data_IF_345366737403
#
_entry.id   IF_345366737403
#
_cell.length_a   1.000
_cell.length_b   1.000
_cell.length_c   1.000
_cell.angle_alpha   90.00
_cell.angle_beta   90.00
_cell.angle_gamma   90.00
#
_symmetry.space_group_name_H-M   'P 1'
#
loop_
_entity.id
_entity.type
_entity.pdbx_description
1 polymer ?
#
# COMPACT_ATOMS: atom_id res chain seq x y z
N UNK A 1 -47.59 -13.94 -9.80
CA UNK A 1 -46.39 -13.78 -8.77
C UNK A 1 -45.09 -13.78 -9.59
N UNK A 2 -44.56 -12.47 -9.97
CA UNK A 2 -43.00 -12.49 -10.74
C UNK A 2 -42.17 -12.08 -9.43
N UNK A 3 -41.53 -13.11 -9.45
CA UNK A 3 -40.31 -12.52 -8.39
C UNK A 3 -39.60 -11.69 -9.08
N UNK A 4 -38.98 -10.56 -8.66
CA UNK A 4 -38.26 -9.28 -8.95
C UNK A 4 -36.91 -10.51 -8.10
N UNK A 5 -36.15 -10.63 -9.54
CA UNK A 5 -34.63 -11.07 -8.86
C UNK A 5 -33.78 -9.99 -9.37
N UNK A 6 -33.90 -9.31 -7.63
CA UNK A 6 -32.69 -7.83 -7.89
C UNK A 6 -31.43 -8.29 -7.72
N UNK A 7 -30.93 -8.21 -8.68
CA UNK A 7 -29.56 -8.37 -9.44
C UNK A 7 -28.91 -7.16 -8.91
N UNK A 8 -28.18 -6.84 -7.51
CA UNK A 8 -27.91 -5.65 -6.57
C UNK A 8 -26.16 -6.41 -7.35
N UNK A 9 -26.04 -5.51 -8.11
CA UNK A 9 -24.22 -6.01 -8.18
C UNK A 9 -23.50 -5.37 -6.79
N UNK A 10 -23.28 -6.47 -6.48
CA UNK A 10 -22.55 -6.37 -5.02
C UNK A 10 -21.07 -5.29 -5.65
N UNK A 11 -21.26 -4.05 -5.57
CA UNK A 11 -20.17 -3.37 -5.82
C UNK A 11 -19.61 -3.57 -4.53
N UNK A 12 -18.82 -4.32 -4.32
CA UNK A 12 -17.69 -4.87 -3.57
C UNK A 12 -16.89 -3.80 -3.78
N UNK A 13 -15.98 -2.84 -3.70
CA UNK A 13 -14.16 -2.34 -4.29
C UNK A 13 -13.78 -3.82 -3.98
N UNK A 14 -14.25 -4.78 -4.80
CA UNK A 14 -13.52 -6.26 -4.98
C UNK A 14 -12.41 -5.73 -5.82
N UNK A 15 -11.38 -6.52 -5.67
CA UNK A 15 -10.08 -6.82 -6.56
C UNK A 15 -8.48 -5.90 -6.13
N UNK A 16 -8.87 -5.00 -5.52
CA UNK A 16 -7.68 -4.65 -5.05
C UNK A 16 -7.04 -5.10 -3.82
N UNK A 17 -5.78 -5.33 -3.97
CA UNK A 17 -4.74 -5.90 -2.69
C UNK A 17 -4.23 -5.04 -2.09
N UNK A 18 -5.33 -4.54 -0.96
CA UNK A 18 -4.64 -3.37 -0.44
C UNK A 18 -4.21 -3.92 0.86
N UNK A 19 -3.30 -3.44 1.00
CA UNK A 19 -2.22 -3.37 1.85
C UNK A 19 -2.27 -2.24 2.96
N UNK A 20 -2.04 -2.04 4.16
CA UNK A 20 -1.68 -0.95 4.75
C UNK A 20 -0.21 -0.46 5.02
N UNK A 21 -0.02 0.76 4.81
CA UNK A 21 1.61 1.34 5.07
C UNK A 21 2.30 0.95 3.64
N UNK A 22 1.92 1.25 2.74
CA UNK A 22 2.89 0.24 0.97
C UNK A 22 3.60 2.33 1.11
N UNK A 23 5.12 1.37 1.32
CA UNK A 23 5.83 3.00 1.31
C UNK A 23 5.92 3.68 -0.47
N UNK A 24 6.44 4.34 -1.11
CA UNK A 24 5.82 5.34 -2.05
C UNK A 24 6.95 4.85 -3.18
N UNK A 25 8.52 4.77 -2.32
CA UNK A 25 9.18 3.92 -3.12
C UNK A 25 9.07 3.16 -3.86
N UNK A 26 8.48 1.86 -3.20
CA UNK A 26 7.64 0.55 -3.38
C UNK A 26 6.68 0.63 -4.62
N UNK A 27 6.00 1.92 -4.19
CA UNK A 27 4.69 1.82 -5.38
C UNK A 27 5.26 2.50 -6.58
N UNK A 28 6.38 3.78 -6.60
CA UNK A 28 7.01 3.99 -8.10
C UNK A 28 7.58 2.44 -8.33
N UNK A 29 7.95 1.91 -7.88
CA UNK A 29 8.79 0.45 -8.50
C UNK A 29 7.82 -1.05 -8.50
N UNK A 30 6.63 -0.45 -9.08
CA UNK A 30 5.77 -1.80 -9.15
C UNK A 30 5.45 -2.02 -7.85
N UNK A 31 5.76 -1.34 -6.44
CA UNK A 31 5.27 -2.14 -5.73
C UNK A 31 5.57 -3.70 -4.85
N UNK A 32 7.59 -3.36 -5.19
CA UNK A 32 7.95 -4.63 -4.82
C UNK A 32 8.89 -4.13 -3.95
N UNK A 33 9.62 -5.12 -3.19
CA UNK A 33 9.95 -4.92 -2.02
C UNK A 33 10.70 -6.69 -1.25
N UNK A 34 10.13 -7.53 -1.68
CA UNK A 34 10.63 -8.81 -0.99
C UNK A 34 11.93 -9.48 -0.88
N UNK A 35 12.48 -9.25 -2.17
CA UNK A 35 13.87 -9.20 -2.08
C UNK A 35 14.69 -8.03 -1.77
N UNK A 36 14.53 -7.02 -1.82
CA UNK A 36 15.54 -5.21 -1.24
C UNK A 36 14.30 -4.72 -0.57
N UNK A 37 14.15 -5.03 0.44
CA UNK A 37 14.03 -4.16 1.63
C UNK A 37 14.71 -4.09 2.66
N UNK A 38 15.84 -2.61 2.53
CA UNK A 38 16.74 -2.34 3.37
C UNK A 38 16.53 -0.71 3.85
N UNK A 39 14.95 -0.46 4.06
CA UNK A 39 14.52 1.16 4.40
C UNK A 39 13.66 0.50 5.54
N UNK A 40 13.60 2.38 5.55
CA UNK A 40 12.13 2.05 6.47
C UNK A 40 10.87 1.44 6.36
N UNK A 41 10.99 0.62 5.15
CA UNK A 41 9.82 -0.12 4.68
C UNK A 41 10.03 -1.50 5.16
N UNK A 42 10.98 -1.52 5.42
CA UNK A 42 11.29 -3.09 5.76
C UNK A 42 10.45 -3.72 6.55
N UNK A 43 9.90 -3.44 7.95
CA UNK A 43 9.17 -3.60 8.43
C UNK A 43 7.35 -4.20 7.84
N UNK A 44 7.42 -3.70 7.02
CA UNK A 44 5.74 -3.74 6.10
C UNK A 44 6.35 -4.38 4.83
N UNK A 45 7.48 -4.99 4.30
CA UNK A 45 7.86 -5.62 3.34
C UNK A 45 7.90 -7.02 3.56
N UNK A 46 9.28 -6.48 4.22
CA UNK A 46 9.72 -8.25 4.40
C UNK A 46 10.63 -8.32 5.64
N UNK A 47 10.75 -8.43 6.96
CA UNK A 47 11.13 -8.15 8.14
C UNK A 47 12.82 -8.41 8.12
N UNK A 48 12.97 -9.63 7.00
CA UNK A 48 14.47 -9.97 6.88
C UNK A 48 15.44 -8.35 6.11
N UNK A 49 15.19 -7.88 5.75
CA UNK A 49 15.65 -6.78 5.21
C UNK A 49 16.07 -5.81 5.99
N UNK A 50 15.31 -5.39 7.86
CA UNK A 50 16.09 -4.78 8.43
C UNK A 50 17.52 -5.33 9.02
N UNK A 51 17.98 -6.37 9.17
CA UNK A 51 19.48 -7.02 9.04
C UNK A 51 20.14 -6.37 7.92
N UNK A 52 19.66 -5.97 6.56
CA UNK A 52 20.09 -5.35 5.55
C UNK A 52 20.55 -3.74 6.01
N UNK A 53 19.93 -2.89 7.19
CA UNK A 53 20.30 -1.26 7.17
C UNK A 53 21.57 -1.59 8.64
N UNK A 54 22.35 -0.72 7.69
CA UNK A 54 24.11 -0.48 8.22
C UNK A 54 23.93 0.73 9.11
N UNK A 55 22.96 1.51 8.72
CA UNK A 55 22.61 2.79 9.58
C UNK A 55 21.49 3.00 10.00
N UNK A 56 21.60 3.78 11.78
CA UNK A 56 20.41 4.54 12.25
C UNK A 56 19.54 5.36 11.22
N UNK A 57 18.43 4.84 11.39
CA UNK A 57 16.89 5.39 10.51
C UNK A 57 15.79 5.72 11.83
N UNK A 58 16.02 7.38 11.68
CA UNK A 58 14.77 7.86 12.14
C UNK A 58 13.84 8.31 11.56
N UNK A 59 12.83 8.48 10.79
CA UNK A 59 12.08 9.17 9.53
C UNK A 59 10.42 8.94 10.03
N UNK A 60 9.96 10.53 9.60
CA UNK A 60 8.40 10.58 9.83
C UNK A 60 7.94 10.70 8.64
N UNK A 61 7.26 9.58 7.53
CA UNK A 61 6.91 10.11 6.12
C UNK A 61 5.22 10.36 6.53
N UNK A 62 4.99 11.69 5.84
CA UNK A 62 4.00 11.95 5.52
C UNK A 62 3.15 11.77 4.36
N UNK A 63 2.39 11.04 4.05
CA UNK A 63 1.76 10.33 2.94
C UNK A 63 0.61 11.13 2.25
N UNK A 64 0.43 11.95 1.51
CA UNK A 64 -0.90 11.74 0.75
C UNK A 64 -0.92 11.33 -1.09
N UNK A 65 -2.07 10.80 -0.77
CA UNK A 65 -2.43 9.90 -2.12
C UNK A 65 -3.58 10.28 -2.61
N UNK A 66 -3.95 10.31 -3.69
CA UNK A 66 -5.18 10.83 -4.92
C UNK A 66 -5.21 9.96 -5.75
N UNK A 67 -6.77 9.96 -6.46
CA UNK A 67 -7.05 9.43 -7.98
C UNK A 67 -7.15 10.43 -8.67
N UNK A 68 -6.57 10.25 -10.15
CA UNK A 68 -6.66 11.06 -11.26
C UNK A 68 -7.91 11.63 -10.86
N UNK A 69 -9.14 10.73 -11.47
CA UNK A 69 -10.63 11.64 -10.42
C UNK A 69 -10.84 12.67 -9.80
N UNK A 70 -10.17 12.17 -8.31
CA UNK A 70 -10.37 12.96 -7.18
C UNK A 70 -9.45 14.36 -7.83
N UNK A 71 -8.15 14.84 -8.35
CA UNK A 71 -7.99 15.91 -8.91
C UNK A 71 -8.86 16.55 -10.00
N UNK A 72 -9.47 15.91 -10.85
CA UNK A 72 -9.78 16.32 -11.56
C UNK A 72 -11.09 16.78 -11.39
N UNK A 73 -11.95 16.48 -10.46
CA UNK A 73 -12.93 17.37 -9.49
C UNK A 73 -13.05 18.48 -8.98
N UNK A 74 -11.64 18.15 -8.18
CA UNK A 74 -11.28 19.25 -7.23
C UNK A 74 -11.01 20.79 -8.34
N UNK A 75 -10.43 20.51 -9.38
CA UNK A 75 -9.92 21.15 -10.40
C UNK A 75 -10.97 21.98 -10.81
N UNK A 76 -12.26 21.15 -11.06
CA UNK A 76 -13.72 21.58 -11.70
C UNK A 76 -14.54 22.38 -10.87
N UNK A 77 -14.85 21.85 -9.84
CA UNK A 77 -15.24 22.37 -8.82
C UNK A 77 -14.43 23.83 -8.60
N UNK A 78 -13.47 23.84 -8.06
CA UNK A 78 -12.85 25.20 -8.00
C UNK A 78 -13.41 26.49 -9.06
N UNK A 79 -13.07 25.70 -10.40
CA UNK A 79 -13.79 27.10 -11.47
C UNK A 79 -15.04 27.00 -11.32
N UNK A 80 -15.71 26.78 -10.78
CA UNK A 80 -17.25 26.85 -10.74
C UNK A 80 -17.77 27.83 -9.50
N UNK A 81 -16.85 28.05 -8.47
CA UNK A 81 -17.22 29.01 -7.67
C UNK A 81 -18.25 28.39 -6.60
N UNK A 82 -19.42 29.09 -7.05
CA UNK A 82 -20.39 28.35 -6.28
C UNK A 82 -21.26 27.32 -6.99
N UNK A 83 -20.66 25.89 -7.02
CA UNK A 83 -21.34 25.04 -7.66
C UNK A 83 -22.65 24.42 -6.52
N UNK A 84 -23.90 24.09 -7.13
CA UNK A 84 -24.72 23.48 -6.00
C UNK A 84 -24.57 22.00 -5.94
N UNK A 85 -24.89 21.44 -4.72
CA UNK A 85 -24.59 20.00 -4.40
C UNK A 85 -25.09 18.93 -6.06
N UNK A 86 -26.15 19.68 -6.14
CA UNK A 86 -26.35 18.69 -7.69
C UNK A 86 -25.31 18.82 -8.79
N UNK A 87 -24.99 20.14 -9.09
CA UNK A 87 -23.92 20.02 -9.89
C UNK A 87 -22.34 19.44 -9.53
N UNK A 88 -22.13 19.62 -8.19
CA UNK A 88 -21.00 18.59 -7.66
C UNK A 88 -20.86 17.14 -7.92
N UNK A 89 -22.01 16.52 -7.79
CA UNK A 89 -22.76 14.89 -7.73
C UNK A 89 -23.01 14.84 -9.06
N UNK A 90 -23.52 15.56 -10.31
CA UNK A 90 -23.24 15.72 -11.67
C UNK A 90 -22.19 15.18 -12.12
N UNK A 91 -20.60 16.14 -11.66
CA UNK A 91 -19.71 16.07 -11.98
C UNK A 91 -19.14 14.67 -11.77
N UNK A 92 -19.30 14.39 -10.35
CA UNK A 92 -18.63 13.24 -10.01
C UNK A 92 -19.32 12.09 -10.30
N UNK A 93 -20.48 11.81 -11.49
CA UNK A 93 -20.63 10.55 -11.88
C UNK A 93 -19.49 9.81 -12.72
N UNK A 94 -20.12 8.77 -12.78
CA UNK A 94 -19.01 7.71 -13.38
C UNK A 94 -17.63 8.15 -12.97
N UNK A 95 -16.81 8.75 -11.90
CA UNK A 95 -15.85 8.93 -11.80
C UNK A 95 -15.65 8.09 -9.74
N UNK A 96 -14.29 7.55 -10.04
CA UNK A 96 -13.62 6.94 -8.97
C UNK A 96 -12.64 7.96 -8.10
N UNK A 97 -13.28 8.41 -6.45
CA UNK A 97 -13.17 9.48 -6.10
C UNK A 97 -11.99 8.80 -4.82
N UNK A 98 -10.64 8.54 -4.85
CA UNK A 98 -9.93 7.87 -3.77
C UNK A 98 -9.09 9.26 -3.65
N UNK A 99 -9.12 8.96 -2.17
CA UNK A 99 -7.84 9.69 -0.83
C UNK A 99 -7.42 8.69 0.12
N UNK A 100 -5.99 8.78 -0.10
CA UNK A 100 -5.32 8.07 1.35
C UNK A 100 -4.70 9.34 1.55
N UNK A 101 -4.20 9.28 3.11
CA UNK A 101 -3.26 9.75 4.10
C UNK A 101 -2.78 9.23 4.86
N UNK A 102 -1.41 8.99 5.19
CA UNK A 102 -0.70 8.27 5.39
C UNK A 102 0.25 8.98 6.58
N UNK A 103 0.72 8.71 8.04
CA UNK A 103 1.49 9.41 8.83
C UNK A 103 2.27 8.70 9.99
N UNK A 104 3.48 8.15 10.03
CA UNK A 104 4.25 7.35 10.98
C UNK A 104 5.71 7.88 11.09
N UNK A 105 5.44 7.07 12.41
CA UNK A 105 7.37 7.02 12.91
C UNK A 105 7.96 5.90 12.95
N UNK A 106 8.87 5.94 12.00
CA UNK A 106 9.74 4.92 12.17
C UNK A 106 10.86 5.03 12.39
N UNK A 107 11.91 4.12 13.29
CA UNK A 107 12.82 3.22 14.08
C UNK A 107 13.53 2.93 13.94
N UNK A 108 14.59 2.33 13.28
CA UNK A 108 15.53 1.02 12.80
C UNK A 108 17.13 1.51 13.48
N UNK A 109 17.76 0.66 14.15
CA UNK A 109 18.69 0.33 14.87
C UNK A 109 19.06 -1.59 14.52
N UNK A 110 20.96 -0.56 14.33
CA UNK A 110 21.80 -1.60 14.01
C UNK A 110 22.10 -1.93 15.12
N UNK A 111 22.45 -2.91 15.79
CA UNK A 111 23.36 -3.39 16.51
C UNK A 111 24.55 -3.79 16.16
N UNK A 112 25.32 -4.13 15.72
CA UNK A 112 26.65 -4.13 15.00
C UNK A 112 26.02 -4.92 13.84
N UNK A 113 27.06 -5.93 13.66
CA UNK A 113 26.91 -6.19 12.06
C UNK A 113 26.02 -7.70 12.27
N UNK A 114 25.70 -8.50 13.33
CA UNK A 114 24.53 -9.20 13.66
C UNK A 114 22.90 -9.22 14.01
N UNK A 115 22.75 -7.86 14.06
CA UNK A 115 21.03 -7.95 14.71
C UNK A 115 20.91 -6.69 14.70
N UNK A 116 19.71 -6.21 13.73
CA UNK A 116 19.09 -4.89 13.83
C UNK A 116 17.80 -5.09 13.94
N UNK A 117 16.77 -3.84 15.23
CA UNK A 117 15.63 -4.24 15.44
C UNK A 117 14.99 -2.82 14.92
N UNK A 118 13.59 -2.72 14.34
CA UNK A 118 12.57 -1.97 14.25
C UNK A 118 11.41 -1.79 14.66
N UNK A 119 10.90 -0.20 14.88
CA UNK A 119 9.63 0.01 15.34
C UNK A 119 8.98 0.89 14.58
N UNK A 120 7.89 0.46 13.98
CA UNK A 120 6.95 1.71 13.48
C UNK A 120 5.61 1.77 14.14
N UNK A 121 5.12 3.33 14.01
CA UNK A 121 3.77 3.09 14.87
C UNK A 121 3.04 4.33 13.65
N UNK A 122 1.67 4.49 13.65
CA UNK A 122 1.45 5.50 12.22
C UNK A 122 -0.63 5.30 12.80
N UNK A 123 -0.66 6.23 11.83
CA UNK A 123 -2.11 6.47 11.20
C UNK A 123 -2.19 6.35 10.11
N UNK A 124 -3.43 5.74 9.07
CA UNK A 124 -3.72 5.43 8.10
C UNK A 124 -5.39 6.03 7.48
N UNK A 125 -5.34 6.55 7.08
CA UNK A 125 -6.70 6.58 6.38
C UNK A 125 -7.12 7.09 5.16
N UNK A 126 -7.90 6.47 4.65
CA UNK A 126 -8.15 5.90 3.09
C UNK A 126 -9.94 6.55 3.34
N UNK A 127 -10.40 6.93 2.08
CA UNK A 127 -11.54 7.38 1.85
C UNK A 127 -11.98 6.83 0.38
N UNK A 128 -12.69 6.44 -0.07
CA UNK A 128 -13.02 5.73 -1.71
C UNK A 128 -14.59 6.43 -1.76
N UNK A 129 -14.94 7.10 -2.98
CA UNK A 129 -16.29 7.31 -3.30
C UNK A 129 -16.30 7.23 -4.45
N UNK A 130 -17.68 7.15 -5.21
CA UNK A 130 -18.13 6.83 -6.37
C UNK A 130 -19.49 6.69 -6.89
N UNK A 131 -20.16 7.71 -7.89
CA UNK A 131 -21.05 8.12 -8.05
C UNK A 131 -21.66 6.74 -9.47
N UNK A 132 -22.90 6.38 -9.01
CA UNK A 132 -23.09 5.82 -10.82
C UNK A 132 -24.54 5.84 -10.74
N UNK A 133 -24.88 5.84 -11.55
CA UNK A 133 -26.29 6.31 -12.13
C UNK A 133 -27.26 4.79 -13.29
N UNK A 134 -27.62 3.68 -12.54
CA UNK A 134 -28.78 2.82 -13.18
C UNK A 134 -29.82 3.15 -13.56
N UNK A 135 -30.27 3.77 -12.68
CA UNK A 135 -31.62 3.89 -12.89
C UNK A 135 -32.01 5.61 -12.18
N UNK A 136 -30.89 5.61 -11.02
CA UNK A 136 -30.80 6.75 -10.03
C UNK A 136 -29.35 7.62 -9.65
N UNK A 137 -28.93 8.48 -9.10
CA UNK A 137 -28.20 8.91 -8.95
C UNK A 137 -27.98 7.78 -7.92
N UNK A 138 -26.52 6.64 -7.01
CA UNK A 138 -26.54 6.51 -6.13
C UNK A 138 -24.89 7.10 -5.74
N UNK A 139 -24.67 7.29 -4.75
CA UNK A 139 -23.07 7.42 -3.99
C UNK A 139 -22.80 6.27 -3.32
N UNK A 140 -21.65 6.01 -3.66
CA UNK A 140 -20.73 4.79 -2.79
C UNK A 140 -19.68 5.31 -2.29
N UNK A 141 -20.14 5.15 -0.90
CA UNK A 141 -18.77 5.59 0.31
C UNK A 141 -18.61 4.71 1.20
N UNK A 142 -16.45 4.90 1.33
CA UNK A 142 -16.29 3.54 1.92
C UNK A 142 -14.84 4.37 2.67
N UNK A 143 -14.57 3.90 4.11
CA UNK A 143 -13.74 4.80 4.90
C UNK A 143 -13.52 3.47 5.40
N UNK A 144 -11.91 3.80 5.69
CA UNK A 144 -10.96 3.03 6.41
C UNK A 144 -9.87 3.71 7.44
N UNK A 145 -9.79 3.17 8.58
CA UNK A 145 -8.83 4.23 9.21
C UNK A 145 -8.54 2.85 9.96
N UNK A 146 -6.64 2.58 9.97
CA UNK A 146 -5.67 1.95 10.58
C UNK A 146 -5.05 2.61 11.53
N UNK A 147 -4.73 2.19 12.46
CA UNK A 147 -4.12 2.65 13.44
C UNK A 147 -2.93 1.04 13.88
N UNK A 148 -1.68 1.61 13.38
CA UNK A 148 -0.29 0.35 13.86
C UNK A 148 0.44 0.88 14.14
N UNK A 149 0.93 -0.79 15.14
CA UNK A 149 2.14 -0.40 15.75
C UNK A 149 2.97 -2.27 15.55
N UNK A 150 4.28 -1.44 14.45
CA UNK A 150 4.64 -2.62 14.03
C UNK A 150 6.09 -3.00 14.78
N UNK A 151 6.20 -3.58 15.18
CA UNK A 151 7.98 -4.15 15.69
C UNK A 151 8.29 -5.38 15.63
N UNK A 152 9.24 -5.31 15.33
CA UNK A 152 10.43 -6.49 14.73
C UNK A 152 11.84 -6.32 14.57
N UNK A 153 12.32 -7.66 14.50
CA UNK A 153 13.89 -7.76 14.41
C UNK A 153 14.10 -8.32 13.55
N UNK A 154 15.78 -8.18 13.07
CA UNK A 154 16.40 -9.04 11.77
C UNK A 154 17.67 -9.46 12.40
N UNK A 155 18.04 -10.44 11.59
CA UNK A 155 19.66 -11.37 11.95
C UNK A 155 20.09 -11.44 10.66
N UNK A 156 21.46 -11.18 10.82
CA UNK A 156 22.20 -11.46 10.08
C UNK A 156 23.45 -12.51 10.29
N UNK A 157 23.29 -13.03 9.44
CA UNK A 157 24.08 -14.45 9.69
C UNK A 157 24.95 -14.76 8.21
N UNK A 158 26.03 -15.67 8.59
CA UNK A 158 27.10 -16.12 8.03
C UNK A 158 27.80 -15.05 6.79
N UNK A 159 27.73 -13.73 7.83
CA UNK A 159 28.48 -12.61 7.28
C UNK A 159 27.90 -11.82 6.07
N UNK A 160 26.54 -11.78 6.41
CA UNK A 160 25.17 -11.13 5.99
C UNK A 160 24.56 -11.92 4.57
N UNK A 161 24.86 -13.39 4.28
CA UNK A 161 24.39 -13.78 3.62
C UNK A 161 23.50 -14.46 3.45
N UNK A 162 22.57 -14.79 4.74
CA UNK A 162 21.47 -15.20 5.12
C UNK A 162 20.62 -13.94 6.34
N UNK A 163 19.70 -13.61 6.08
CA UNK A 163 18.74 -12.38 6.76
C UNK A 163 17.67 -13.36 7.04
N UNK A 164 17.41 -13.38 7.87
CA UNK A 164 16.03 -13.47 8.69
C UNK A 164 15.63 -12.25 9.59
N UNK A 165 14.21 -12.44 9.56
CA UNK A 165 13.40 -11.44 10.20
C UNK A 165 12.02 -11.59 10.76
N UNK A 166 11.51 -11.16 12.01
CA UNK A 166 10.55 -11.42 12.55
C UNK A 166 10.13 -10.46 13.14
N UNK A 167 8.26 -9.94 13.00
CA UNK A 167 7.74 -8.75 13.23
C UNK A 167 6.27 -9.34 13.77
N UNK A 168 5.67 -8.06 14.61
CA UNK A 168 4.63 -8.56 15.27
C UNK A 168 3.80 -7.41 14.75
N UNK A 169 2.64 -6.83 14.37
CA UNK A 169 1.97 -5.76 14.00
C UNK A 169 0.62 -6.46 14.93
N UNK A 170 0.29 -4.89 15.37
CA UNK A 170 -0.83 -4.40 16.30
C UNK A 170 -1.78 -3.75 15.06
N UNK A 171 -2.81 -3.96 14.91
CA UNK A 171 -3.73 -2.88 14.51
C UNK A 171 -4.83 -2.38 15.12
N UNK A 172 -5.37 -1.35 15.35
CA UNK A 172 -6.85 -0.85 15.64
C UNK A 172 -7.37 -0.55 14.85
N UNK A 173 -8.48 -0.80 13.77
CA UNK A 173 -8.97 -0.62 12.14
C UNK A 173 -10.91 -0.39 12.54
N UNK A 174 -11.39 0.38 11.49
CA UNK A 174 -12.17 0.85 11.57
C UNK A 174 -12.27 0.47 9.91
N UNK A 175 -13.18 -0.29 9.51
CA UNK A 175 -13.13 -0.56 7.99
C UNK A 175 -15.54 -0.10 8.47
N UNK A 176 -15.43 1.11 7.66
CA UNK A 176 -16.74 1.69 7.71
C UNK A 176 -17.05 0.89 5.96
N UNK A 177 -18.16 -0.46 5.50
CA UNK A 177 -18.32 -0.60 4.18
C UNK A 177 -18.83 0.17 3.33
N UNK A 178 -18.44 0.09 2.87
CA UNK A 178 -19.24 0.54 1.25
C UNK A 178 -20.74 1.11 1.13
N UNK A 179 -21.02 1.78 1.69
CA UNK A 179 -22.62 2.24 2.04
C UNK A 179 -23.12 3.13 0.67
N UNK A 180 -24.43 2.79 0.30
CA UNK A 180 -24.93 3.28 -1.32
C UNK A 180 -25.93 3.98 -0.67
N UNK A 181 -26.28 5.75 -0.98
CA UNK A 181 -27.15 6.29 -0.08
C UNK A 181 -27.79 6.73 -1.63
N UNK A 182 -28.91 7.20 -1.73
CA UNK A 182 -29.43 7.65 -2.74
C UNK A 182 -29.62 9.04 -2.98
N UNK A 183 -29.11 9.58 -4.27
CA UNK A 183 -29.46 11.22 -4.23
C UNK A 183 -30.11 12.16 -3.14
N UNK A 184 -31.81 10.83 -3.38
CA UNK A 184 -32.73 12.00 -2.53
C UNK A 184 -32.50 12.13 -1.40
N UNK A 185 -31.92 11.06 -0.35
CA UNK A 185 -31.63 11.25 0.82
C UNK A 185 -30.52 11.82 1.11
N UNK A 186 -29.47 12.31 0.14
CA UNK A 186 -28.37 13.23 0.30
C UNK A 186 -28.95 14.68 0.20
N UNK A 187 -30.30 15.14 -0.49
CA UNK A 187 -30.68 16.19 -0.86
C UNK A 187 -31.72 16.76 0.24
N UNK A 188 -32.05 15.83 1.13
CA UNK A 188 -32.99 16.08 2.20
C UNK A 188 -32.77 15.81 3.24
N UNK A 189 -31.00 15.17 3.92
CA UNK A 189 -30.42 15.35 4.59
C UNK A 189 -30.29 16.57 5.36
N UNK A 190 -30.58 16.54 6.73
CA UNK A 190 -30.45 17.55 7.89
C UNK A 190 -28.99 17.25 8.04
N UNK A 191 -28.23 16.27 8.14
CA UNK A 191 -27.20 16.24 9.02
C UNK A 191 -26.39 14.69 7.67
N UNK A 192 -25.90 15.38 6.61
CA UNK A 192 -25.05 14.44 5.67
C UNK A 192 -23.91 13.59 6.32
N UNK A 193 -23.32 14.61 7.40
CA UNK A 193 -22.04 13.93 8.21
C UNK A 193 -22.71 12.49 9.11
N UNK A 194 -24.32 12.80 9.54
CA UNK A 194 -23.98 11.51 10.07
C UNK A 194 -24.65 10.19 9.62
N UNK A 195 -25.19 11.02 8.43
CA UNK A 195 -25.76 9.64 7.15
C UNK A 195 -24.48 9.26 6.87
N UNK A 196 -23.49 9.58 6.12
CA UNK A 196 -22.41 9.14 5.34
C UNK A 196 -21.64 8.37 7.02
N UNK A 197 -21.80 8.55 7.71
CA UNK A 197 -20.89 8.21 8.80
C UNK A 197 -19.20 8.10 8.83
N UNK A 198 -19.04 8.32 9.93
CA UNK A 198 -17.33 8.37 10.01
C UNK A 198 -16.95 7.54 10.67
N UNK A 199 -15.70 6.97 11.00
CA UNK A 199 -14.61 6.03 11.76
C UNK A 199 -15.12 6.70 12.89
N UNK A 200 -15.46 6.33 13.97
CA UNK A 200 -14.83 6.69 15.29
C UNK A 200 -14.44 6.33 16.39
N UNK A 201 -13.53 6.61 17.35
CA UNK A 201 -12.71 5.84 17.82
C UNK A 201 -13.46 4.47 18.66
N UNK A 202 -14.75 4.83 19.05
CA UNK A 202 -15.71 3.23 19.59
C UNK A 202 -15.64 2.29 18.82
N UNK A 203 -15.58 2.68 17.00
CA UNK A 203 -15.99 1.53 16.00
C UNK A 203 -14.17 0.94 16.00
N UNK A 204 -13.12 1.30 16.68
CA UNK A 204 -11.77 0.78 16.43
C UNK A 204 -11.81 -0.68 16.77
N UNK A 205 -11.43 -1.56 15.96
CA UNK A 205 -11.69 -2.87 16.59
C UNK A 205 -9.97 -3.51 16.72
N UNK A 206 -9.66 -3.95 17.70
CA UNK A 206 -8.37 -4.64 17.24
C UNK A 206 -8.14 -5.86 17.12
N UNK A 207 -6.54 -6.12 16.09
CA UNK A 207 -6.62 -7.37 15.73
C UNK A 207 -4.71 -7.45 15.75
N UNK A 208 -3.80 -8.37 15.64
CA UNK A 208 -2.97 -8.78 16.23
C UNK A 208 -2.13 -9.34 15.17
N UNK A 209 -0.96 -9.47 14.72
CA UNK A 209 -0.75 -10.66 13.80
C UNK A 209 0.69 -10.39 13.84
N UNK A 210 1.24 -11.74 13.15
CA UNK A 210 3.00 -11.63 12.92
C UNK A 210 3.38 -12.14 11.43
N UNK A 211 4.52 -11.37 11.35
CA UNK A 211 5.24 -11.60 9.73
C UNK A 211 6.68 -12.26 10.10
N UNK A 212 7.31 -13.07 9.35
CA UNK A 212 8.64 -13.59 8.95
C UNK A 212 8.93 -13.30 7.53
N UNK A 213 10.20 -13.00 7.71
CA UNK A 213 11.28 -12.51 6.19
C UNK A 213 12.13 -13.52 6.44
N UNK A 214 12.44 -13.76 5.25
CA UNK A 214 13.84 -14.55 4.81
C UNK A 214 14.39 -13.57 3.49
N UNK A 215 15.50 -13.49 3.47
CA UNK A 215 16.84 -12.94 2.41
C UNK A 215 17.68 -13.82 2.13
N UNK A 216 18.62 -14.23 1.02
CA UNK A 216 19.79 -15.07 0.67
C UNK A 216 20.55 -14.37 -0.37
N UNK A 217 21.48 -13.40 -0.35
CA UNK A 217 22.65 -12.93 -1.04
C UNK A 217 23.61 -13.85 -1.83
N UNK A 218 22.86 -14.37 -2.92
CA UNK A 218 24.15 -15.46 -3.63
C UNK A 218 25.02 -15.30 -3.88
N UNK A 219 26.35 -15.73 -3.32
CA UNK A 219 27.60 -15.83 -3.42
C UNK A 219 28.50 -15.93 -4.90
N UNK A 220 27.18 -16.64 -5.61
CA UNK A 220 28.27 -17.51 -6.39
C UNK A 220 27.41 -16.27 -7.89
N UNK A 221 26.80 -15.44 -7.69
CA UNK A 221 26.51 -14.25 -8.86
C UNK A 221 27.04 -12.90 -8.29
N UNK A 222 28.52 -13.17 -7.50
CA UNK A 222 28.46 -11.79 -7.11
C UNK A 222 29.12 -10.47 -8.01
N UNK A 223 29.10 -10.69 -9.22
CA UNK A 223 28.63 -8.88 -10.30
C UNK A 223 27.41 -8.75 -10.28
N UNK A 224 27.02 -9.52 -10.25
CA UNK A 224 25.00 -9.16 -10.64
C UNK A 224 24.47 -8.91 -8.62
N UNK A 225 25.35 -9.47 -7.60
CA UNK A 225 24.80 -9.35 -6.85
C UNK A 225 23.19 -9.73 -6.65
N UNK A 226 23.42 -11.45 -6.85
CA UNK A 226 21.61 -11.48 -6.53
C UNK A 226 21.34 -11.80 -5.24
N UNK A 227 19.87 -11.06 -5.17
CA UNK A 227 19.17 -11.67 -4.01
C UNK A 227 17.91 -12.27 -3.62
N UNK A 228 17.58 -13.63 -3.26
CA UNK A 228 16.21 -13.42 -3.25
C UNK A 228 15.76 -13.42 -2.05
N UNK A 229 14.18 -13.40 -1.68
CA UNK A 229 13.58 -13.50 -0.64
C UNK A 229 11.95 -14.03 -0.64
N UNK A 230 11.76 -14.58 0.65
CA UNK A 230 10.56 -14.46 0.93
C UNK A 230 9.99 -13.64 1.87
N UNK A 231 8.82 -13.21 1.77
CA UNK A 231 7.94 -12.77 2.96
C UNK A 231 7.20 -13.46 3.69
N UNK A 232 6.31 -13.80 4.87
CA UNK A 232 4.98 -14.17 5.15
C UNK A 232 4.70 -12.97 5.83
N UNK A 233 2.94 -12.67 5.84
CA UNK A 233 2.63 -11.60 6.47
C UNK A 233 1.20 -12.48 7.03
N UNK A 234 0.68 -11.97 8.28
CA UNK A 234 -0.70 -12.46 8.77
C UNK A 234 -0.90 -13.75 9.23
N UNK A 235 0.38 -14.13 10.04
CA UNK A 235 0.72 -15.66 10.12
C UNK A 235 -0.36 -15.55 11.37
N UNK A 236 -1.21 -17.06 10.81
CA UNK A 236 -2.11 -17.41 11.80
C UNK A 236 -3.38 -16.48 11.61
N UNK A 237 -3.16 -15.66 10.67
CA UNK A 237 -4.23 -14.29 10.14
C UNK A 237 -4.43 -13.85 11.08
N UNK A 238 -4.70 -12.27 10.12
CA UNK A 238 -5.21 -10.89 11.58
C UNK A 238 -6.61 -11.03 11.40
N UNK A 239 -7.20 -11.14 13.13
CA UNK A 239 -8.34 -11.25 13.19
C UNK A 239 -8.89 -10.23 14.32
N UNK A 240 -10.06 -9.75 13.74
CA UNK A 240 -10.59 -8.17 14.42
C UNK A 240 -10.92 -8.83 15.53
N UNK A 241 -11.26 -7.91 16.85
CA UNK A 241 -12.14 -7.86 18.20
C UNK A 241 -13.18 -7.90 17.39
N UNK A 242 -14.66 -8.31 17.83
CA UNK A 242 -15.75 -8.65 17.11
C UNK A 242 -17.11 -7.82 18.66
N UNK A 243 -17.57 -7.13 17.42
CA UNK A 243 -18.76 -6.26 17.91
C UNK A 243 -20.48 -6.66 17.12
N UNK A 244 -21.29 -7.40 18.08
CA UNK A 244 -22.13 -7.87 17.29
C UNK A 244 -23.37 -6.90 16.86
N UNK A 245 -23.42 -5.69 17.24
CA UNK A 245 -24.11 -4.56 16.85
C UNK A 245 -23.23 -3.55 16.14
N UNK A 246 -22.60 -3.45 15.22
CA UNK A 246 -21.97 -2.84 14.36
C UNK A 246 -20.88 -3.54 13.71
N UNK A 247 -20.44 -2.87 12.62
CA UNK A 247 -19.71 -3.21 11.45
C UNK A 247 -18.18 -3.71 11.66
N UNK A 248 -17.68 -4.53 11.50
CA UNK A 248 -16.72 -5.45 11.56
C UNK A 248 -16.10 -5.21 10.63
N UNK A 249 -14.25 -5.05 10.71
CA UNK A 249 -13.71 -5.33 9.93
C UNK A 249 -13.26 -6.51 9.67
N UNK A 250 -12.77 -7.05 7.78
CA UNK A 250 -12.86 -7.72 7.44
C UNK A 250 -11.54 -8.36 7.99
N UNK A 251 -11.84 -9.88 8.39
CA UNK A 251 -10.61 -10.73 9.12
C UNK A 251 -9.43 -11.05 7.83
N UNK A 252 -7.98 -10.65 7.56
CA UNK A 252 -6.90 -10.84 6.56
C UNK A 252 -6.43 -12.22 7.06
N UNK A 253 -6.48 -12.95 5.79
CA UNK A 253 -5.79 -14.13 5.65
C UNK A 253 -4.23 -14.18 5.86
N UNK A 254 -3.42 -15.37 6.00
CA UNK A 254 -1.94 -15.36 5.83
C UNK A 254 -1.71 -15.02 4.44
N UNK A 255 -0.57 -14.08 4.04
CA UNK A 255 0.02 -13.90 2.93
C UNK A 255 1.30 -14.31 2.64
N UNK A 256 1.77 -15.01 1.35
CA UNK A 256 3.41 -15.55 1.49
C UNK A 256 3.31 -14.84 -0.16
N UNK A 257 4.85 -14.45 -0.15
CA UNK A 257 5.28 -13.42 -1.11
C UNK A 257 7.20 -14.10 -1.53
N UNK A 258 7.48 -14.18 -2.36
CA UNK A 258 8.52 -14.41 -3.18
C UNK A 258 8.80 -13.26 -4.17
N UNK A 259 10.73 -12.90 -3.67
CA UNK A 259 11.03 -12.26 -4.84
C UNK A 259 12.32 -12.63 -4.96
N UNK A 260 12.76 -11.87 -6.45
CA UNK A 260 14.09 -11.64 -6.80
C UNK A 260 14.92 -10.69 -6.91
N UNK A 261 15.81 -10.31 -6.80
CA UNK A 261 16.58 -8.88 -7.04
C UNK A 261 17.76 -9.05 -7.23
N UNK A 262 18.50 -8.09 -8.62
CA UNK A 262 19.97 -7.73 -8.86
C UNK A 262 20.47 -6.54 -8.73
N UNK A 263 21.61 -6.26 -8.38
CA UNK A 263 22.33 -5.34 -8.06
C UNK A 263 23.35 -5.12 -9.01
N UNK A 264 23.74 -4.85 -10.34
CA UNK A 264 24.36 -5.27 -11.20
C UNK A 264 25.51 -4.30 -11.06
N UNK A 265 24.94 -2.71 -10.53
CA UNK A 265 26.04 -1.66 -10.98
C UNK A 265 25.88 -1.16 -8.86
N UNK A 266 26.63 -1.01 -8.62
CA UNK A 266 26.78 -0.08 -7.34
C UNK A 266 27.73 0.66 -7.02
N UNK A 267 27.89 1.60 -7.28
CA UNK A 267 29.26 2.48 -7.05
C UNK A 267 29.35 4.14 -6.56
N UNK A 268 29.96 4.71 -6.38
CA UNK A 268 29.62 6.06 -5.36
C UNK A 268 28.90 7.43 -6.17
N UNK A 269 28.61 6.85 -7.26
CA UNK A 269 27.86 8.44 -8.34
C UNK A 269 26.59 7.80 -8.39
N UNK A 270 26.45 6.42 -8.52
CA UNK A 270 25.01 5.63 -9.27
C UNK A 270 25.03 4.22 -9.24
N UNK A 271 23.81 3.61 -8.90
CA UNK A 271 23.48 2.32 -8.22
C UNK A 271 22.23 2.17 -9.32
N UNK A 272 22.00 1.04 -9.31
CA UNK A 272 20.77 0.17 -10.26
C UNK A 272 20.56 -0.90 -9.47
N UNK A 273 19.31 -1.39 -9.01
CA UNK A 273 18.30 -2.57 -8.56
C UNK A 273 17.53 -2.96 -9.76
N UNK A 274 17.21 -3.99 -9.57
CA UNK A 274 16.17 -4.74 -10.26
C UNK A 274 15.39 -5.88 -9.73
N UNK A 275 14.06 -5.63 -9.42
CA UNK A 275 13.20 -6.64 -8.95
C UNK A 275 12.16 -7.26 -8.96
N UNK A 276 11.49 -8.73 -8.62
CA UNK A 276 10.42 -9.44 -9.57
C UNK A 276 10.47 -9.82 -8.36
N UNK A 277 8.62 -9.73 -7.76
CA UNK A 277 7.72 -10.09 -6.43
C UNK A 277 7.14 -11.14 -7.37
N UNK A 278 6.20 -11.86 -6.60
CA UNK A 278 4.96 -12.43 -6.71
C UNK A 278 4.66 -12.72 -5.43
N UNK A 279 3.39 -11.78 -5.27
CA UNK A 279 3.17 -11.98 -4.12
C UNK A 279 1.22 -12.28 -3.68
N UNK A 280 1.02 -12.65 -2.44
CA UNK A 280 -0.22 -13.80 -2.69
C UNK A 280 0.08 -14.66 -3.09
N UNK A 281 0.34 -15.79 -2.81
CA UNK A 281 1.14 -17.29 -3.36
C UNK A 281 -0.30 -17.93 -3.48
N UNK A 282 -1.01 -17.29 -2.22
CA UNK A 282 -2.18 -18.72 -2.05
C UNK A 282 -3.02 -17.94 -2.57
N UNK A 283 -3.38 -16.77 -3.49
CA UNK A 283 -4.71 -16.47 -3.42
C UNK A 283 -5.74 -16.42 -2.43
N UNK A 284 -5.48 -16.06 -1.06
CA UNK A 284 -6.17 -15.75 -0.11
C UNK A 284 -6.74 -13.99 0.38
N UNK A 285 -6.11 -13.47 -0.50
CA UNK A 285 -6.02 -11.73 0.08
C UNK A 285 -7.86 -11.71 0.09
N UNK A 286 -8.18 -10.85 1.01
CA UNK A 286 -9.21 -10.91 1.85
C UNK A 286 -9.95 -9.52 0.29
N UNK A 287 -9.53 -8.57 -0.26
CA UNK A 287 -10.46 -8.15 -0.28
C UNK A 287 -10.03 -8.53 -2.36
N UNK A 288 -9.93 -9.39 -2.49
CA UNK A 288 -9.75 -10.25 -3.76
C UNK A 288 -11.03 -11.34 -3.96
N UNK A 289 -12.13 -11.23 -3.42
CA UNK A 289 -12.70 -12.63 -3.63
C UNK A 289 -13.19 -13.37 -5.02
N UNK A 290 -12.86 -12.65 -6.14
CA UNK A 290 -12.74 -12.61 -7.59
C UNK A 290 -11.74 -14.45 -8.08
N UNK A 291 -10.38 -13.20 -7.41
CA UNK A 291 -9.14 -14.20 -7.38
C UNK A 291 -9.54 -15.41 -6.32
N UNK A 292 -9.84 -15.06 -5.08
CA UNK A 292 -9.81 -16.93 -4.05
C UNK A 292 -10.43 -17.69 -4.63
N UNK A 293 -11.90 -17.32 -5.94
CA UNK A 293 -12.55 -18.53 -6.22
C UNK A 293 -11.81 -19.13 -7.59
N UNK A 294 -11.04 -18.30 -8.18
CA UNK A 294 -10.38 -18.50 -9.81
C UNK A 294 -8.83 -17.90 -9.69
N UNK A 295 -8.59 -18.89 -8.75
CA UNK A 295 -7.26 -19.19 -8.91
C UNK A 295 -6.05 -19.14 -10.06
N UNK A 296 -6.68 -20.41 -10.83
CA UNK A 296 -5.91 -20.48 -12.02
C UNK A 296 -6.03 -19.74 -13.51
N UNK A 297 -6.41 -18.62 -13.30
CA UNK A 297 -7.31 -17.35 -13.65
C UNK A 297 -5.50 -16.97 -14.45
N UNK A 298 -5.54 -16.24 -15.99
CA UNK A 298 -4.57 -15.79 -16.31
C UNK A 298 -4.13 -14.06 -15.94
N UNK A 299 -5.37 -13.64 -15.51
CA UNK A 299 -5.33 -12.03 -14.90
C UNK A 299 -5.53 -12.46 -13.63
N UNK A 300 -5.79 -12.82 -12.79
CA UNK A 300 -5.55 -13.24 -10.91
C UNK A 300 -3.62 -13.36 -10.58
N UNK A 301 -3.38 -14.16 -11.86
CA UNK A 301 -1.88 -14.22 -11.69
C UNK A 301 -1.34 -13.26 -12.20
N UNK A 302 -1.61 -12.14 -12.71
CA UNK A 302 -1.53 -10.78 -13.66
C UNK A 302 -1.27 -9.96 -12.67
N UNK A 303 -2.17 -10.06 -11.57
CA UNK A 303 -2.34 -9.51 -10.37
C UNK A 303 -1.10 -9.56 -9.37
N UNK A 304 -0.76 -10.22 -9.08
CA UNK A 304 0.36 -10.97 -8.13
C UNK A 304 1.54 -10.67 -8.64
N UNK A 305 1.53 -10.47 -9.94
CA UNK A 305 3.46 -10.23 -10.55
C UNK A 305 3.80 -8.39 -10.56
N UNK A 306 4.54 -8.60 -9.77
CA UNK A 306 5.26 -6.62 -9.22
C UNK A 306 6.58 -6.78 -9.92
N UNK A 307 7.38 -6.03 -10.89
CA UNK A 307 8.68 -5.71 -11.82
C UNK A 307 9.04 -4.37 -10.98
N UNK A 308 9.77 -4.35 -10.84
CA UNK A 308 10.59 -2.78 -10.42
C UNK A 308 12.17 -2.86 -10.65
N UNK A 309 12.67 -1.29 -11.13
CA UNK A 309 13.99 -0.52 -11.11
C UNK A 309 14.03 0.63 -10.61
N UNK A 310 15.08 0.92 -10.10
CA UNK A 310 15.29 1.95 -9.65
C UNK A 310 16.53 2.64 -9.90
N UNK A 311 16.77 3.47 -10.18
CA UNK A 311 18.08 4.26 -10.98
C UNK A 311 18.43 5.47 -10.02
N UNK A 312 19.82 5.25 -8.76
CA UNK A 312 20.11 5.78 -7.83
C UNK A 312 20.93 7.09 -8.06
N UNK A 313 20.93 8.04 -8.34
CA UNK A 313 22.41 9.15 -8.00
C UNK A 313 22.72 9.51 -7.42
N UNK A 314 24.17 9.53 -6.63
CA UNK A 314 24.95 10.16 -5.78
C UNK A 314 24.31 9.33 -4.23
N UNK A 315 24.59 8.03 -3.57
CA UNK A 315 23.96 7.28 -3.31
C UNK A 315 24.18 7.58 -2.14
N UNK A 316 23.53 8.12 -1.02
CA UNK A 316 23.66 8.93 0.52
C UNK A 316 23.89 7.36 1.69
N UNK A 317 23.10 5.92 1.37
CA UNK A 317 23.28 4.87 2.27
C UNK A 317 22.69 4.17 1.29
N UNK A 318 22.58 2.51 1.84
CA UNK A 318 22.22 1.54 1.47
C UNK A 318 21.08 1.29 0.78
N UNK A 319 19.95 2.67 1.45
CA UNK A 319 18.63 2.41 0.88
C UNK A 319 18.29 3.86 0.38
N UNK A 320 18.93 5.13 0.43
CA UNK A 320 18.71 6.52 -0.08
C UNK A 320 19.95 6.72 -1.20
N UNK A 321 19.83 7.53 -2.22
CA UNK A 321 20.36 8.57 -2.99
C UNK A 321 19.19 10.15 -2.78
N UNK A 322 20.78 10.84 -3.65
CA UNK A 322 20.37 12.46 -3.57
C UNK A 322 19.16 12.73 -4.68
N UNK A 323 19.07 11.48 -5.65
CA UNK A 323 18.15 11.51 -6.98
C UNK A 323 17.80 9.75 -7.14
N UNK A 324 16.84 9.44 -7.15
CA UNK A 324 16.51 8.52 -7.32
C UNK A 324 15.19 8.48 -8.57
N UNK A 325 15.68 7.63 -9.80
CA UNK A 325 13.85 7.46 -10.71
C UNK A 325 14.19 6.30 -10.81
N UNK A 326 12.37 5.90 -10.51
CA UNK A 326 12.29 4.48 -10.53
C UNK A 326 10.87 4.15 -11.95
N UNK A 327 10.71 2.92 -11.64
CA UNK A 327 10.42 2.37 -12.85
C UNK A 327 9.72 0.92 -12.59
N UNK A 328 8.18 0.89 -13.05
CA UNK A 328 7.72 -0.35 -12.79
C UNK A 328 7.10 -1.06 -13.06
N UNK A 329 5.91 -2.30 -12.66
CA UNK A 329 5.31 -2.73 -13.53
C UNK A 329 4.36 -3.18 -11.92
N UNK A 330 3.09 -2.62 -11.68
CA UNK A 330 2.20 -3.05 -10.79
C UNK A 330 0.79 -3.88 -10.99
N UNK A 331 0.54 -4.69 -11.11
CA UNK A 331 -0.92 -5.84 -11.19
C UNK A 331 -1.49 -5.39 -12.97
N UNK A 332 -0.37 -5.62 -13.67
CA UNK A 332 -0.69 -5.11 -15.15
C UNK A 332 -0.43 -4.18 -15.67
N UNK A 333 0.26 -2.90 -14.53
CA UNK A 333 0.37 -1.57 -15.05
C UNK A 333 1.56 -1.04 -14.54
N UNK A 334 2.09 -0.26 -15.62
CA UNK A 334 2.58 0.50 -15.59
C UNK A 334 3.17 1.36 -14.49
N UNK A 335 4.03 1.56 -13.30
CA UNK A 335 4.53 2.66 -12.12
C UNK A 335 6.10 3.43 -12.63
N UNK A 336 5.56 4.94 -12.29
CA UNK A 336 6.74 5.38 -12.43
C UNK A 336 6.97 6.77 -10.76
N UNK A 337 8.28 6.54 -10.39
CA UNK A 337 8.42 7.02 -9.42
C UNK A 337 9.94 8.15 -9.41
N UNK A 338 9.68 8.86 -8.84
CA UNK A 338 10.77 10.08 -8.32
C UNK A 338 11.27 9.88 -6.86
N UNK A 339 12.44 10.37 -6.32
CA UNK A 339 13.14 10.64 -5.27
C UNK A 339 13.99 11.85 -5.24
N UNK A 340 14.07 12.63 -4.76
CA UNK A 340 14.63 14.13 -4.26
C UNK A 340 15.07 13.99 -2.61
N UNK A 341 16.50 14.02 -2.80
CA UNK A 341 16.98 14.57 -1.32
C UNK A 341 18.13 15.47 -1.37
N UNK A 342 17.29 16.72 -0.90
CA UNK A 342 17.75 18.02 -1.76
C UNK A 342 19.25 18.27 -0.46
N UNK A 343 19.45 17.40 1.03
CA UNK A 343 20.45 17.13 1.70
C UNK A 343 20.85 16.26 1.89
N UNK A 344 21.96 16.05 0.67
CA UNK A 344 22.91 15.50 -0.09
C UNK A 344 24.06 14.59 0.72
N UNK A 345 24.26 14.90 2.18
CA UNK A 345 24.77 14.37 3.11
C UNK A 345 24.33 13.49 4.21
N UNK A 346 23.07 13.67 4.56
CA UNK A 346 22.01 12.73 5.33
C UNK A 346 20.62 12.79 5.26
N UNK A 347 20.09 11.82 5.72
CA UNK A 347 18.19 11.48 5.40
C UNK A 347 17.96 12.77 5.88
N UNK A 348 17.86 13.99 6.24
CA UNK A 348 17.01 14.67 6.54
C UNK A 348 16.04 15.44 6.25
N UNK A 349 15.82 15.22 5.15
CA UNK A 349 14.66 15.87 3.79
C UNK A 349 14.25 14.69 2.54
N UNK A 350 13.24 13.73 2.52
CA UNK A 350 13.29 13.56 1.18
C UNK A 350 11.54 13.55 0.80
N UNK A 351 11.69 13.92 -0.88
CA UNK A 351 10.82 14.36 -1.21
C UNK A 351 10.16 13.27 -2.23
N UNK A 352 9.58 12.02 -1.96
CA UNK A 352 9.10 10.97 -2.80
C UNK A 352 7.75 11.06 -3.67
N UNK A 353 7.62 10.73 -4.90
CA UNK A 353 6.10 10.99 -5.52
C UNK A 353 6.16 9.54 -6.72
N UNK A 354 5.22 8.94 -6.34
CA UNK A 354 4.92 7.95 -7.67
C UNK A 354 3.85 8.44 -8.17
N UNK A 355 3.53 7.63 -9.69
CA UNK A 355 2.37 7.56 -10.71
C UNK A 355 2.60 6.06 -10.84
N UNK A 356 0.92 5.15 -10.30
CA UNK A 356 0.16 4.23 -10.52
C UNK A 356 -0.88 3.99 -10.96
N UNK A 357 -1.34 3.00 -11.00
CA UNK A 357 -2.50 2.25 -11.40
C UNK A 357 -2.90 1.02 -10.54
N UNK A 358 -3.66 1.06 -10.00
CA UNK A 358 -3.88 -0.24 -9.23
C UNK A 358 -5.31 -0.66 -10.03
N UNK A 359 -5.92 -2.01 -9.74
CA UNK A 359 -6.82 -2.63 -10.83
C UNK A 359 -8.23 -3.06 -9.43
N UNK A 360 -9.06 -2.18 -9.70
CA UNK A 360 -10.01 -2.23 -8.42
C UNK A 360 -11.44 -2.68 -8.84
N UNK A 361 -11.19 -4.01 -10.12
CA UNK A 361 -11.77 -4.62 -10.97
C UNK A 361 -11.49 -6.03 -10.15
N UNK A 362 -12.46 -6.81 -11.44
CA UNK A 362 -12.48 -8.89 -10.73
C UNK A 362 -10.86 -8.93 -11.65
N UNK A 363 -11.13 -8.24 -12.59
CA UNK A 363 -9.71 -9.11 -13.49
C UNK A 363 -8.94 -7.96 -14.13
N UNK A 364 -7.67 -8.30 -14.30
CA UNK A 364 -6.55 -7.51 -14.90
C UNK A 364 -6.98 -6.23 -15.86
N UNK A 365 -7.47 -5.56 -16.06
CA UNK A 365 -7.66 -4.28 -17.00
C UNK A 365 -9.08 -3.88 -17.25
N UNK A 366 -9.48 -4.71 -16.36
CA UNK A 366 -11.34 -4.48 -15.62
C UNK A 366 -11.39 -2.60 -15.70
N UNK A 367 -11.11 -2.41 -14.26
CA UNK A 367 -11.33 -1.45 -14.28
C UNK A 367 -9.87 -0.60 -13.01
N UNK A 368 -9.12 -0.05 -13.94
CA UNK A 368 -8.04 0.49 -13.56
C UNK A 368 -8.04 2.04 -13.34
N UNK A 369 -7.66 2.12 -11.94
CA UNK A 369 -7.89 3.66 -11.46
C UNK A 369 -6.40 3.90 -10.81
N UNK A 370 -5.91 5.13 -11.49
CA UNK A 370 -4.39 5.71 -11.56
C UNK A 370 -4.63 6.65 -10.46
N UNK A 371 -3.41 6.36 -9.84
CA UNK A 371 -3.65 7.06 -8.12
C UNK A 371 -1.97 8.17 -8.19
N UNK A 372 -1.87 9.10 -7.62
CA UNK A 372 -0.79 10.21 -8.02
C UNK A 372 -0.52 9.82 -5.59
N UNK A 373 0.80 9.56 -5.56
CA UNK A 373 1.01 9.60 -4.05
C UNK A 373 2.31 10.52 -3.98
N UNK A 374 2.26 11.58 -2.69
CA UNK A 374 3.26 11.90 -2.50
C UNK A 374 3.97 12.06 -1.27
N UNK A 375 4.91 11.80 -0.87
CA UNK A 375 5.40 11.53 0.50
C UNK A 375 6.57 12.93 0.66
N UNK A 376 6.32 13.04 1.52
CA UNK A 376 7.59 14.22 2.46
C UNK A 376 8.02 13.56 3.48
N UNK A 377 9.19 13.00 4.00
CA UNK A 377 9.59 12.09 4.73
C UNK A 377 11.17 13.12 5.39
N UNK A 378 10.45 13.30 6.85
CA UNK A 378 11.30 14.03 7.90
C UNK A 378 12.99 12.74 8.24
N UNK A 379 14.18 12.84 8.37
CA UNK A 379 14.73 11.92 8.75
C UNK A 379 15.17 12.64 10.22
N UNK A 380 16.19 11.66 10.53
CA UNK A 380 17.42 12.27 11.85
C UNK A 380 18.46 10.86 11.89
#
# INVERSE_FOLDING_TARGET
MVSSVSFVPDIQAGGELRRPFQGVRNLGMGNVGVALSHDENALFYNPAGLAAVDTTIVSIPFVNEVSKDTLSLASQVTKLGSASTADTVALALDKQIHYRNMTALNVIIPFGSLMTFGAAGGLETTIDLSATNPVGIELNYGMRLDQIVNIGAGFSLDRGRWLIGANVEQYQRCDYPVKTIAMSDLLNSSNLADDIGFCKTSLLRKGQTYGFGFQNRMSSFSTLRLVWGMSARNLGGLKFSRNDNETNPVDQKAEYNIGIAMTPFEGILFRNFYEIDIRDLTFEHSDDPYCQKNKNSSDCNMKRIHIGTEFGFWPIDSGASALAIRLGWNQGYVSKGLEINPLIFFRGLSIQYADYKVETGNSAGDRPERRRTLQVNLGF
#
